data_IF_107385133359
#
_entry.id   IF_107385133359
#
_cell.length_a   1.000
_cell.length_b   1.000
_cell.length_c   1.000
_cell.angle_alpha   90.00
_cell.angle_beta   90.00
_cell.angle_gamma   90.00
#
_symmetry.space_group_name_H-M   'P 1'
#
loop_
_entity.id
_entity.type
_entity.pdbx_description
1 polymer ?
#
# COMPACT_ATOMS: atom_id res chain seq x y z
N UNK A 1 7.37 3.47 -29.29
CA UNK A 1 5.99 3.55 -28.93
C UNK A 1 6.43 4.86 -28.30
N UNK A 2 5.57 6.32 -28.36
CA UNK A 2 5.80 6.79 -27.36
C UNK A 2 5.00 7.15 -25.81
N UNK A 3 5.53 7.12 -24.73
CA UNK A 3 4.52 6.83 -23.90
C UNK A 3 3.72 8.27 -23.50
N UNK A 4 4.23 9.12 -23.78
CA UNK A 4 3.41 10.69 -23.93
C UNK A 4 1.56 10.86 -23.48
N UNK A 5 1.70 11.70 -23.05
CA UNK A 5 0.35 11.21 -22.49
C UNK A 5 -0.48 11.69 -21.29
N UNK A 6 -1.68 11.68 -20.80
CA UNK A 6 -2.09 12.05 -19.38
C UNK A 6 -3.03 10.57 -18.89
N UNK A 7 -2.50 10.19 -17.48
CA UNK A 7 -3.20 8.60 -17.04
C UNK A 7 -3.05 9.33 -15.91
N UNK A 8 -4.77 8.61 -15.02
CA UNK A 8 -5.28 8.92 -14.03
C UNK A 8 -4.90 7.61 -13.00
N UNK A 9 -4.80 7.80 -11.75
CA UNK A 9 -5.53 7.42 -10.27
C UNK A 9 -6.77 7.69 -10.04
N UNK A 10 -7.75 7.07 -9.72
CA UNK A 10 -8.81 7.42 -8.83
C UNK A 10 -8.71 6.88 -7.66
N UNK A 11 -9.72 7.78 -6.50
CA UNK A 11 -10.15 6.73 -5.03
C UNK A 11 -10.80 5.66 -5.56
N UNK A 12 -10.52 4.32 -4.80
CA UNK A 12 -11.16 3.51 -4.70
C UNK A 12 -12.09 3.61 -3.26
N UNK A 13 -12.96 2.45 -3.76
CA UNK A 13 -13.65 2.05 -3.11
C UNK A 13 -12.65 0.41 -2.07
N UNK A 14 -13.52 -0.48 -1.28
CA UNK A 14 -12.54 -1.28 -0.55
C UNK A 14 -12.96 -2.28 -1.24
N UNK A 15 -13.30 -2.48 -2.66
CA UNK A 15 -13.06 -3.61 -3.38
C UNK A 15 -12.12 -3.32 -4.47
N UNK A 16 -11.60 -1.99 -4.67
CA UNK A 16 -10.61 -1.25 -5.66
C UNK A 16 -11.40 -1.20 -7.15
N UNK A 17 -13.16 -0.72 -6.72
CA UNK A 17 -13.65 0.09 -7.78
C UNK A 17 -13.70 1.59 -7.50
N UNK A 18 -13.37 2.47 -9.05
CA UNK A 18 -13.34 4.19 -8.82
C UNK A 18 -14.78 4.05 -7.88
N UNK A 19 -14.47 5.54 -7.16
CA UNK A 19 -15.59 6.13 -6.32
C UNK A 19 -15.99 7.33 -7.58
N UNK A 20 -17.15 7.90 -6.88
CA UNK A 20 -17.85 8.88 -8.19
C UNK A 20 -18.43 9.77 -7.22
N UNK A 21 -18.21 11.20 -7.80
CA UNK A 21 -18.90 12.04 -7.25
C UNK A 21 -19.97 12.28 -7.49
N UNK A 22 -21.04 13.42 -7.08
CA UNK A 22 -22.40 13.53 -7.36
C UNK A 22 -22.96 14.02 -8.17
N UNK A 23 -21.95 13.84 -9.52
CA UNK A 23 -22.54 13.74 -11.32
C UNK A 23 -22.04 12.53 -11.68
N UNK A 24 -21.54 11.48 -10.70
CA UNK A 24 -21.20 10.23 -11.37
C UNK A 24 -19.82 10.06 -11.85
N UNK A 25 -18.74 11.65 -11.75
CA UNK A 25 -17.42 11.43 -12.38
C UNK A 25 -16.37 10.70 -11.29
N UNK A 26 -15.64 9.90 -12.16
CA UNK A 26 -14.46 9.48 -10.99
C UNK A 26 -13.75 10.41 -10.38
N UNK A 27 -13.63 10.16 -9.35
CA UNK A 27 -12.78 10.86 -8.16
C UNK A 27 -11.40 10.52 -8.40
N UNK A 28 -10.36 11.79 -9.35
CA UNK A 28 -9.45 11.11 -9.75
C UNK A 28 -8.39 11.68 -8.14
N UNK A 29 -7.54 10.75 -8.07
CA UNK A 29 -6.44 10.99 -6.66
C UNK A 29 -5.38 11.74 -7.32
N UNK A 30 -4.36 11.20 -8.31
CA UNK A 30 -3.38 11.54 -9.21
C UNK A 30 -3.53 12.09 -10.35
N UNK A 31 -2.70 13.13 -11.31
CA UNK A 31 -2.75 13.22 -12.34
C UNK A 31 -1.36 12.96 -12.98
N UNK A 32 -0.92 12.08 -13.84
CA UNK A 32 0.61 11.46 -14.50
C UNK A 32 0.32 12.35 -15.62
N UNK A 33 1.16 13.50 -16.12
CA UNK A 33 1.30 13.63 -17.32
C UNK A 33 3.14 13.64 -17.80
N UNK A 34 2.66 12.94 -18.99
CA UNK A 34 4.30 11.89 -19.75
C UNK A 34 4.18 12.61 -21.02
N UNK A 35 5.92 13.64 -21.04
CA UNK A 35 6.00 14.50 -22.40
C UNK A 35 7.04 14.48 -23.01
N UNK A 36 7.20 14.01 -24.19
CA UNK A 36 8.22 13.67 -25.37
C UNK A 36 9.46 14.54 -24.39
N UNK A 37 10.54 13.98 -24.18
CA UNK A 37 12.22 14.69 -23.93
C UNK A 37 12.47 14.14 -25.53
N UNK A 38 13.86 15.16 -24.92
CA UNK A 38 14.73 14.74 -26.37
C UNK A 38 15.92 13.39 -26.17
N UNK A 39 16.04 12.82 -27.73
CA UNK A 39 17.06 11.85 -27.96
C UNK A 39 16.36 10.34 -26.64
N UNK A 40 14.96 10.23 -27.14
CA UNK A 40 13.95 8.81 -26.77
C UNK A 40 14.12 9.21 -25.15
N UNK A 41 13.93 9.85 -24.71
CA UNK A 41 13.52 10.08 -23.14
C UNK A 41 12.72 10.64 -22.93
N UNK A 42 11.82 10.52 -21.74
CA UNK A 42 10.29 11.51 -21.46
C UNK A 42 10.73 12.34 -20.50
N UNK A 43 9.79 12.94 -20.12
CA UNK A 43 9.70 13.73 -18.57
C UNK A 43 7.58 13.16 -18.08
N UNK A 44 8.49 12.69 -16.85
CA UNK A 44 6.92 13.02 -15.88
C UNK A 44 6.57 13.60 -15.15
N UNK A 45 5.61 14.40 -15.11
CA UNK A 45 4.91 14.90 -13.92
C UNK A 45 3.66 14.27 -13.39
N UNK A 46 3.93 14.42 -11.94
CA UNK A 46 2.47 13.75 -11.12
C UNK A 46 2.52 14.89 -9.96
N UNK A 47 0.44 14.83 -10.30
CA UNK A 47 0.00 15.76 -9.45
C UNK A 47 -0.84 15.69 -8.30
N UNK A 48 -1.33 15.85 -7.21
CA UNK A 48 -2.44 15.24 -6.78
C UNK A 48 -4.04 16.12 -7.35
N UNK A 49 -4.89 15.36 -6.46
CA UNK A 49 -6.17 16.08 -7.06
C UNK A 49 -6.30 17.65 -6.99
N UNK A 50 -5.52 18.38 -6.04
CA UNK A 50 -5.38 19.97 -5.81
C UNK A 50 -4.96 20.43 -7.14
N UNK A 51 -4.07 19.89 -7.80
CA UNK A 51 -2.85 20.44 -8.74
C UNK A 51 -1.73 20.41 -8.23
N UNK A 52 -1.62 20.30 -6.81
CA UNK A 52 -0.09 19.97 -5.93
C UNK A 52 1.01 19.14 -7.26
N UNK A 53 2.14 19.87 -7.37
CA UNK A 53 3.18 19.05 -8.01
C UNK A 53 3.66 17.85 -7.10
N UNK A 54 3.58 16.42 -6.54
CA UNK A 54 4.27 15.48 -6.11
C UNK A 54 5.66 14.98 -6.00
N UNK A 55 5.62 14.58 -7.87
CA UNK A 55 6.80 14.46 -8.10
C UNK A 55 7.04 14.93 -9.66
N UNK A 56 8.35 14.93 -9.69
CA UNK A 56 8.64 15.56 -10.92
C UNK A 56 9.91 14.21 -11.52
N UNK A 57 9.96 13.77 -12.52
CA UNK A 57 11.11 12.66 -13.54
C UNK A 57 11.22 13.53 -14.52
N UNK A 58 12.40 13.55 -14.57
CA UNK A 58 13.15 13.70 -15.91
C UNK A 58 14.29 13.30 -16.39
N UNK A 59 14.19 12.56 -18.09
CA UNK A 59 15.30 11.77 -18.39
C UNK A 59 14.80 10.95 -18.23
N UNK A 60 13.57 10.44 -18.24
CA UNK A 60 13.44 8.66 -18.10
C UNK A 60 13.06 8.03 -19.57
N UNK A 61 13.96 6.97 -19.90
CA UNK A 61 14.25 6.13 -21.00
C UNK A 61 13.43 5.77 -21.54
N UNK A 62 12.80 6.22 -22.69
CA UNK A 62 11.20 5.68 -23.37
C UNK A 62 11.36 5.45 -25.03
N UNK A 63 12.68 5.42 -24.76
CA UNK A 63 12.83 4.35 -26.53
C UNK A 63 13.17 3.22 -26.92
N UNK A 64 12.50 2.84 -28.02
CA UNK A 64 12.72 1.58 -28.73
C UNK A 64 13.99 0.67 -28.09
N UNK A 65 15.01 1.43 -27.70
CA UNK A 65 16.28 0.06 -27.25
C UNK A 65 16.50 0.19 -25.54
N UNK A 66 15.57 0.91 -24.71
CA UNK A 66 15.75 1.21 -23.50
C UNK A 66 14.11 1.88 -22.82
N UNK A 67 13.20 0.98 -22.65
CA UNK A 67 12.15 1.75 -22.06
C UNK A 67 12.28 1.49 -20.54
N UNK A 68 12.10 2.47 -19.97
CA UNK A 68 11.75 2.30 -18.63
C UNK A 68 10.55 3.06 -17.72
N UNK A 69 9.61 3.15 -19.04
CA UNK A 69 7.92 3.35 -19.24
C UNK A 69 6.75 1.67 -19.35
N UNK A 70 6.50 1.62 -18.46
CA UNK A 70 5.57 0.56 -18.54
C UNK A 70 4.41 1.44 -19.09
N UNK A 71 3.59 0.66 -20.12
CA UNK A 71 2.45 1.21 -20.21
C UNK A 71 1.65 -0.16 -21.09
N UNK A 72 0.33 0.01 -20.94
CA UNK A 72 -0.48 -0.95 -21.26
C UNK A 72 -0.21 -2.17 -20.46
N UNK A 73 -0.82 -3.29 -20.73
CA UNK A 73 -1.51 -4.31 -19.74
C UNK A 73 0.05 -5.75 -20.24
N UNK A 74 0.16 -6.25 -19.42
CA UNK A 74 0.77 -7.64 -19.44
C UNK A 74 2.37 -7.41 -19.96
N UNK A 75 2.54 -6.09 -19.70
CA UNK A 75 4.06 -5.54 -20.25
C UNK A 75 5.25 -6.09 -19.39
N UNK A 76 6.23 -7.06 -20.39
CA UNK A 76 7.74 -7.07 -19.56
C UNK A 76 8.22 -5.97 -19.73
N UNK A 77 8.94 -4.77 -18.91
CA UNK A 77 10.08 -4.14 -19.36
C UNK A 77 11.24 -4.64 -18.93
N UNK A 78 12.38 -4.85 -19.37
CA UNK A 78 13.24 -5.35 -18.96
C UNK A 78 14.60 -4.45 -19.55
N UNK A 79 15.67 -4.42 -18.64
CA UNK A 79 16.73 -3.55 -19.11
C UNK A 79 18.05 -4.60 -19.29
N UNK A 80 18.32 -4.96 -20.01
CA UNK A 80 19.51 -5.91 -19.92
C UNK A 80 21.19 -5.31 -19.78
N UNK A 81 20.88 -3.52 -19.74
CA UNK A 81 21.93 -2.58 -19.82
C UNK A 81 21.35 -1.33 -19.16
N UNK A 82 21.12 -1.52 -17.75
CA UNK A 82 20.69 -0.46 -17.04
C UNK A 82 22.06 -0.17 -16.29
N UNK A 83 23.31 0.54 -16.69
CA UNK A 83 24.95 0.30 -16.13
C UNK A 83 24.82 1.63 -15.53
N UNK A 84 23.89 2.08 -15.41
CA UNK A 84 23.79 3.68 -13.75
C UNK A 84 21.99 3.22 -13.83
N UNK A 85 22.41 3.59 -12.44
CA UNK A 85 21.20 3.73 -11.93
C UNK A 85 19.64 4.18 -12.08
N UNK A 86 18.67 3.93 -12.17
CA UNK A 86 17.44 4.08 -13.16
C UNK A 86 16.44 4.53 -12.73
N UNK A 87 15.24 5.66 -13.09
CA UNK A 87 14.45 5.59 -12.32
C UNK A 87 13.36 4.49 -13.87
N UNK A 88 12.74 4.20 -13.03
CA UNK A 88 11.42 3.02 -13.62
C UNK A 88 10.16 3.99 -13.46
N UNK A 89 9.07 3.71 -14.29
CA UNK A 89 7.67 4.43 -14.30
C UNK A 89 6.93 3.26 -14.70
N UNK A 90 5.94 2.91 -13.88
CA UNK A 90 4.76 2.18 -14.30
C UNK A 90 3.37 3.33 -14.55
N UNK A 91 2.94 3.91 -15.41
CA UNK A 91 1.58 4.29 -15.63
C UNK A 91 0.17 4.11 -15.45
N UNK A 92 -0.71 4.70 -14.58
CA UNK A 92 -1.68 4.32 -14.09
C UNK A 92 -2.57 3.49 -14.80
N UNK A 93 -3.12 1.98 -14.80
CA UNK A 93 -3.96 1.44 -15.85
C UNK A 93 -2.99 0.69 -16.57
N UNK A 94 -2.03 0.61 -16.44
CA UNK A 94 -0.47 -0.42 -17.08
C UNK A 94 -0.13 -1.51 -15.93
N UNK A 95 -0.03 -2.57 -16.27
CA UNK A 95 0.06 -3.74 -15.40
C UNK A 95 1.39 -5.10 -16.21
N UNK A 96 2.01 -5.45 -15.45
CA UNK A 96 3.42 -5.81 -15.96
C UNK A 96 4.55 -6.74 -15.14
N UNK A 97 5.68 -6.49 -15.23
CA UNK A 97 6.60 -7.25 -14.80
C UNK A 97 7.70 -5.95 -15.31
N UNK A 98 8.71 -5.92 -14.34
CA UNK A 98 10.06 -4.50 -14.55
C UNK A 98 11.04 -6.04 -13.78
N UNK A 99 12.10 -6.25 -15.06
CA UNK A 99 12.89 -6.96 -14.57
C UNK A 99 14.26 -6.25 -14.79
N UNK A 100 15.21 -6.26 -13.82
CA UNK A 100 16.50 -5.82 -13.82
C UNK A 100 17.25 -6.80 -13.50
N UNK A 101 18.12 -6.69 -14.37
CA UNK A 101 19.39 -7.21 -14.45
C UNK A 101 20.95 -6.79 -13.94
N UNK A 102 20.97 -5.77 -12.66
CA UNK A 102 21.80 -5.18 -12.46
C UNK A 102 23.46 -6.01 -12.10
N UNK A 103 24.64 -5.25 -12.30
CA UNK A 103 25.76 -5.54 -11.92
C UNK A 103 26.11 -4.24 -11.31
N UNK A 104 26.86 -4.18 -10.34
CA UNK A 104 27.28 -3.80 -8.47
C UNK A 104 27.22 -1.60 -9.10
N UNK A 105 26.46 -1.26 -8.11
CA UNK A 105 26.51 0.23 -8.12
C UNK A 105 25.38 1.35 -8.38
N UNK A 106 24.37 0.46 -8.07
CA UNK A 106 23.12 1.90 -8.41
C UNK A 106 22.17 1.24 -7.16
N UNK A 107 21.42 2.22 -6.68
CA UNK A 107 20.21 2.12 -6.42
C UNK A 107 18.67 2.61 -7.19
N UNK A 108 18.34 1.82 -7.67
CA UNK A 108 17.02 2.19 -8.35
C UNK A 108 16.25 2.69 -7.79
N UNK A 109 15.29 3.75 -8.41
CA UNK A 109 14.29 4.35 -8.02
C UNK A 109 12.82 3.69 -9.27
N UNK A 110 11.49 3.33 -8.29
CA UNK A 110 10.30 2.91 -9.26
C UNK A 110 9.25 3.65 -8.86
N UNK A 111 8.59 4.15 -9.69
CA UNK A 111 7.47 5.42 -9.26
C UNK A 111 5.90 4.47 -10.29
N UNK A 112 5.42 3.96 -9.11
CA UNK A 112 3.97 3.48 -9.64
C UNK A 112 3.02 3.88 -9.46
N UNK A 113 2.42 3.74 -10.36
CA UNK A 113 1.12 4.20 -10.68
C UNK A 113 -0.05 2.85 -11.36
N UNK A 114 0.49 1.90 -11.84
CA UNK A 114 0.16 0.70 -11.96
C UNK A 114 0.09 -0.27 -11.24
N UNK A 115 -0.13 -2.00 -11.47
CA UNK A 115 0.19 -2.77 -11.15
C UNK A 115 1.76 -3.29 -11.73
N UNK A 116 2.58 -3.82 -11.01
CA UNK A 116 3.72 -3.85 -11.23
C UNK A 116 4.30 -5.09 -10.12
N UNK A 117 4.66 -6.13 -10.53
CA UNK A 117 6.38 -6.66 -10.04
C UNK A 117 7.15 -6.70 -10.80
N UNK A 118 8.38 -6.65 -10.00
CA UNK A 118 9.69 -5.88 -9.35
C UNK A 118 10.59 -6.63 -9.34
N UNK A 119 11.31 -7.46 -10.15
CA UNK A 119 12.20 -8.57 -9.99
C UNK A 119 13.73 -8.37 -10.13
N UNK A 120 14.62 -8.79 -9.49
CA UNK A 120 15.77 -8.33 -9.46
C UNK A 120 16.37 -9.92 -9.83
N UNK A 121 17.01 -9.54 -10.80
CA UNK A 121 17.80 -10.88 -11.29
C UNK A 121 19.45 -11.42 -10.26
N UNK A 122 19.82 -10.42 -9.55
CA UNK A 122 21.10 -10.22 -8.90
C UNK A 122 20.90 -10.04 -7.42
N UNK A 123 21.23 -10.51 -5.94
CA UNK A 123 21.42 -9.90 -4.53
C UNK A 123 22.04 -9.18 -4.15
N UNK A 124 22.56 -8.42 -5.11
CA UNK A 124 23.72 -7.34 -4.73
C UNK A 124 22.84 -5.99 -4.66
N UNK A 125 21.36 -5.81 -4.75
CA UNK A 125 20.68 -4.49 -4.71
C UNK A 125 20.21 -3.70 -3.59
N UNK A 126 21.19 -2.93 -2.85
CA UNK A 126 20.39 -2.16 -1.86
C UNK A 126 20.36 -0.92 -2.27
N UNK A 127 19.53 -0.09 -1.11
CA UNK A 127 18.81 0.72 -1.17
C UNK A 127 17.96 1.26 -2.59
N UNK A 128 16.96 0.90 -2.29
CA UNK A 128 15.89 0.68 -3.48
C UNK A 128 14.80 1.54 -3.26
N UNK A 129 14.54 2.80 -4.07
CA UNK A 129 13.42 3.81 -3.64
C UNK A 129 11.73 3.02 -4.37
N UNK A 130 11.17 2.74 -3.65
CA UNK A 130 9.78 2.13 -4.30
C UNK A 130 9.28 3.66 -4.52
N UNK A 131 8.14 4.17 -4.93
CA UNK A 131 7.55 5.09 -4.77
C UNK A 131 5.75 4.60 -5.44
N UNK A 132 4.54 4.13 -4.49
CA UNK A 132 4.02 3.35 -4.54
C UNK A 132 2.41 4.91 -4.79
N UNK A 133 1.96 5.18 -6.23
CA UNK A 133 0.96 6.48 -5.90
C UNK A 133 0.02 6.33 -6.67
N UNK A 134 -1.06 5.64 -5.94
CA UNK A 134 -2.43 4.53 -6.36
C UNK A 134 -2.31 3.11 -7.15
N UNK A 135 -0.95 2.97 -7.50
CA UNK A 135 -0.39 1.54 -8.22
C UNK A 135 -0.52 0.66 -7.05
N UNK A 136 -0.13 -0.66 -7.71
CA UNK A 136 0.31 -1.54 -6.30
C UNK A 136 1.42 -2.24 -7.31
N UNK A 137 2.76 -2.25 -6.35
CA UNK A 137 3.87 -2.92 -6.55
C UNK A 137 3.50 -4.03 -5.81
N UNK A 138 4.75 -5.17 -6.30
CA UNK A 138 5.15 -6.40 -5.25
C UNK A 138 6.88 -6.32 -5.67
N UNK A 139 7.87 -7.06 -4.64
CA UNK A 139 8.79 -7.42 -5.57
C UNK A 139 8.41 -9.04 -5.89
N UNK A 140 9.06 -9.63 -6.90
CA UNK A 140 9.65 -10.67 -7.12
C UNK A 140 10.81 -11.59 -7.07
N UNK A 141 10.87 -12.68 -7.56
CA UNK A 141 12.31 -13.18 -7.18
C UNK A 141 12.25 -14.07 -5.79
N UNK A 142 12.98 -15.46 -6.18
CA UNK A 142 13.23 -16.48 -5.40
C UNK A 142 14.65 -16.26 -3.90
N UNK A 143 15.07 -15.11 -3.82
CA UNK A 143 16.51 -14.89 -3.05
C UNK A 143 16.59 -13.15 -2.56
N UNK A 144 15.41 -12.59 -2.59
CA UNK A 144 15.96 -11.40 -2.19
C UNK A 144 16.36 -10.70 -0.50
N UNK A 145 16.62 -12.29 0.38
CA UNK A 145 17.26 -12.16 1.87
C UNK A 145 18.03 -11.31 2.10
N UNK A 146 17.89 -10.03 2.38
CA UNK A 146 19.44 -9.35 2.67
C UNK A 146 19.49 -8.17 1.78
N UNK A 147 19.10 -8.37 0.54
CA UNK A 147 19.50 -7.59 -0.63
C UNK A 147 18.85 -6.14 -0.65
N UNK A 148 17.50 -5.96 -0.14
CA UNK A 148 16.83 -4.90 -0.22
C UNK A 148 16.83 -3.90 1.60
N UNK A 149 17.80 -4.64 1.92
CA UNK A 149 17.93 -3.48 3.67
C UNK A 149 18.63 -2.13 2.95
N UNK A 150 17.93 -0.88 3.56
CA UNK A 150 17.96 0.21 3.31
C UNK A 150 17.16 0.99 2.26
N UNK A 151 16.75 -0.25 1.87
CA UNK A 151 15.35 0.32 0.81
C UNK A 151 14.01 1.27 1.33
N UNK A 152 13.62 1.87 0.93
CA UNK A 152 12.55 2.73 1.29
C UNK A 152 11.37 2.24 0.27
N UNK A 153 10.21 2.24 1.14
CA UNK A 153 8.99 1.87 0.55
C UNK A 153 8.05 3.02 0.55
N UNK A 154 7.59 4.05 -0.33
CA UNK A 154 6.52 5.11 -0.14
C UNK A 154 5.18 4.52 -0.82
N UNK A 155 4.32 4.83 0.45
CA UNK A 155 3.18 4.30 -0.30
C UNK A 155 2.08 5.69 0.14
N UNK A 156 0.94 5.82 -0.87
CA UNK A 156 0.29 7.14 -0.88
C UNK A 156 -0.80 6.88 -2.10
N UNK A 157 -1.55 8.09 -1.88
CA UNK A 157 -2.98 8.14 -3.18
C UNK A 157 -3.91 6.64 -3.08
N UNK A 158 -4.09 5.36 -2.39
CA UNK A 158 -4.36 4.59 -2.05
C UNK A 158 -3.59 3.21 -2.81
N UNK A 159 -2.12 3.79 -2.72
CA UNK A 159 -0.96 2.70 -3.09
C UNK A 159 -1.25 1.61 -2.60
N UNK A 160 -0.99 0.56 -3.01
CA UNK A 160 -0.69 -0.94 -2.08
C UNK A 160 1.02 -1.73 -2.78
N UNK A 161 1.38 -1.70 -1.50
CA UNK A 161 2.49 -2.79 -1.15
C UNK A 161 1.75 -4.30 -1.15
N UNK A 162 2.16 -4.88 -2.01
CA UNK A 162 1.96 -6.18 -1.93
C UNK A 162 2.76 -7.18 -1.39
N UNK A 163 3.06 -7.41 -0.67
CA UNK A 163 3.96 -8.50 -0.14
C UNK A 163 3.55 -10.04 0.22
N UNK A 164 2.30 -10.01 0.09
CA UNK A 164 1.78 -11.79 -0.12
C UNK A 164 2.63 -12.87 -0.39
N UNK A 165 3.43 -12.49 -1.48
CA UNK A 165 3.84 -13.61 -2.59
C UNK A 165 5.46 -13.86 -1.35
N UNK A 166 5.72 -13.06 -0.40
CA UNK A 166 7.25 -12.66 0.37
C UNK A 166 7.05 -12.70 1.70
N UNK A 167 8.48 -13.28 1.77
CA UNK A 167 8.78 -13.71 3.54
C UNK A 167 8.93 -12.38 3.70
N UNK A 168 8.32 -12.32 5.48
CA UNK A 168 8.65 -11.04 5.94
C UNK A 168 10.05 -10.85 6.19
N UNK A 169 10.79 -12.08 5.81
CA UNK A 169 12.54 -11.77 6.21
C UNK A 169 12.60 -10.29 5.13
N UNK A 170 12.06 -10.39 4.15
CA UNK A 170 12.31 -9.41 3.29
C UNK A 170 12.65 -7.87 3.74
N UNK A 171 11.41 -7.48 4.60
CA UNK A 171 11.29 -6.05 5.05
C UNK A 171 12.47 -5.87 6.64
N UNK A 172 13.44 -6.63 6.36
CA UNK A 172 14.34 -6.20 7.81
C UNK A 172 15.04 -5.26 6.87
N UNK A 173 15.58 -3.84 7.66
CA UNK A 173 16.19 -2.95 7.20
C UNK A 173 15.55 -2.38 6.04
N UNK A 174 14.01 -2.43 5.90
CA UNK A 174 13.26 -1.30 5.25
C UNK A 174 12.70 -0.12 5.86
N UNK A 175 12.48 0.88 5.22
CA UNK A 175 11.45 1.95 5.90
C UNK A 175 10.38 1.94 4.89
N UNK A 176 9.33 2.02 5.40
CA UNK A 176 7.79 2.01 4.81
C UNK A 176 7.44 3.23 5.12
N UNK A 177 6.80 4.24 4.49
CA UNK A 177 6.27 5.61 4.78
C UNK A 177 4.84 5.59 4.56
N UNK A 178 4.21 5.47 5.11
CA UNK A 178 2.70 5.87 4.72
C UNK A 178 2.96 7.75 4.53
N UNK A 179 2.29 8.02 3.29
CA UNK A 179 2.06 9.50 2.75
C UNK A 179 1.10 9.78 2.48
N UNK A 180 0.44 11.45 1.95
CA UNK A 180 -0.40 11.67 1.38
C UNK A 180 -1.39 10.39 0.83
N UNK A 181 -2.90 10.76 0.86
CA UNK A 181 -3.86 9.86 0.69
C UNK A 181 -3.73 8.64 1.23
N UNK A 182 -2.83 8.06 2.18
CA UNK A 182 -3.06 7.16 2.90
C UNK A 182 -2.47 5.49 1.62
N UNK A 183 -3.16 4.57 1.88
CA UNK A 183 -2.97 2.92 1.37
C UNK A 183 -2.43 1.40 2.19
N UNK A 184 -2.27 0.97 1.32
CA UNK A 184 -2.57 -0.54 1.98
C UNK A 184 -0.90 -1.00 1.84
N UNK A 185 -0.34 -1.51 3.08
CA UNK A 185 0.55 -2.35 3.38
C UNK A 185 0.10 -4.20 3.63
N UNK A 186 0.45 -4.70 2.68
CA UNK A 186 -0.28 -6.19 2.73
C UNK A 186 1.27 -7.20 2.76
N UNK A 187 0.70 -7.75 4.05
CA UNK A 187 1.46 -8.98 4.79
C UNK A 187 1.76 -10.23 4.84
N UNK A 188 2.20 -11.08 4.47
CA UNK A 188 2.20 -12.77 4.54
C UNK A 188 2.87 -13.08 5.83
N UNK A 189 2.37 -13.84 6.86
CA UNK A 189 2.70 -14.19 7.82
C UNK A 189 2.85 -15.71 7.81
N UNK A 190 2.88 -16.65 6.44
CA UNK A 190 3.70 -17.58 6.81
C UNK A 190 3.10 -18.24 7.51
N UNK A 191 1.76 -18.91 8.47
CA UNK A 191 1.59 -19.19 9.71
C UNK A 191 2.52 -18.93 11.12
N UNK A 192 3.51 -18.56 10.99
CA UNK A 192 4.32 -17.84 11.68
C UNK A 192 3.89 -16.23 12.67
N UNK A 193 4.96 -16.09 13.45
CA UNK A 193 4.69 -14.95 14.17
C UNK A 193 5.28 -13.67 13.64
N UNK A 194 4.54 -12.58 13.07
CA UNK A 194 5.05 -12.12 12.25
C UNK A 194 5.72 -10.77 13.21
N UNK A 195 6.74 -10.84 13.25
CA UNK A 195 7.85 -9.62 13.70
C UNK A 195 8.41 -8.37 12.71
N UNK A 196 8.08 -7.85 12.78
CA UNK A 196 8.46 -6.24 12.07
C UNK A 196 9.65 -5.53 12.71
N UNK A 197 9.62 -5.23 13.93
CA UNK A 197 11.23 -4.81 14.69
C UNK A 197 11.79 -4.56 13.91
N UNK A 198 12.87 -5.02 13.05
CA UNK A 198 13.58 -4.48 11.74
C UNK A 198 13.21 -3.99 10.93
N UNK A 199 11.88 -3.62 10.83
CA UNK A 199 11.36 -2.54 9.59
C UNK A 199 10.95 -1.32 10.32
N UNK A 200 11.17 0.06 9.75
CA UNK A 200 10.91 1.39 9.75
C UNK A 200 9.64 1.58 9.43
N UNK A 201 8.16 2.17 10.05
CA UNK A 201 7.23 2.00 9.46
C UNK A 201 6.99 3.57 10.65
N UNK A 202 6.44 4.81 9.06
CA UNK A 202 6.68 6.00 9.47
C UNK A 202 5.27 6.60 8.76
N UNK A 203 4.77 7.71 9.18
CA UNK A 203 3.37 8.01 8.54
C UNK A 203 2.39 7.71 8.95
N UNK A 204 2.37 6.79 9.49
CA UNK A 204 0.71 6.09 10.29
C UNK A 204 -0.63 6.87 10.48
N UNK A 205 -1.52 6.68 9.91
CA UNK A 205 -2.92 7.22 10.13
C UNK A 205 -4.09 6.09 10.11
N UNK A 206 -4.28 4.80 11.54
CA UNK A 206 -5.47 4.36 11.06
C UNK A 206 -6.78 4.65 10.08
N UNK A 207 -6.60 6.12 10.13
CA UNK A 207 -8.10 6.21 9.40
C UNK A 207 -8.07 6.29 8.07
N UNK A 208 -6.83 6.28 7.64
CA UNK A 208 -6.03 6.47 5.97
C UNK A 208 -5.57 5.29 5.66
N UNK A 209 -4.49 4.72 6.60
CA UNK A 209 -3.69 3.31 6.25
C UNK A 209 -4.15 2.23 6.60
N UNK A 210 -3.63 0.85 5.59
CA UNK A 210 -4.02 -0.22 5.46
C UNK A 210 -2.69 -1.12 5.93
N UNK A 211 -3.18 -1.99 7.31
CA UNK A 211 -1.94 -2.69 7.04
C UNK A 211 -2.83 -4.07 6.99
N UNK A 212 -2.64 -4.91 6.46
CA UNK A 212 -3.11 -5.91 6.03
C UNK A 212 -2.10 -7.48 6.17
N UNK A 213 -2.99 -8.33 7.49
CA UNK A 213 -1.69 -9.89 7.91
C UNK A 213 -2.43 -10.60 7.17
N UNK A 214 -1.83 -11.43 6.19
CA UNK A 214 -2.60 -12.67 5.31
C UNK A 214 -1.56 -13.94 6.35
N UNK A 215 -2.33 -14.82 6.59
CA UNK A 215 -1.60 -16.45 6.89
C UNK A 215 -1.19 -15.81 7.90
N UNK A 216 -1.97 -15.33 9.18
CA UNK A 216 -1.21 -15.23 10.20
C UNK A 216 -1.31 -17.00 10.72
N UNK A 217 -0.55 -16.64 12.34
CA UNK A 217 -0.84 -17.80 12.91
C UNK A 217 -1.63 -18.59 14.17
N UNK A 218 -3.00 -17.25 14.00
CA UNK A 218 -3.98 -17.22 14.59
C UNK A 218 -4.34 -15.98 14.08
N UNK A 219 -6.21 -15.97 14.52
CA UNK A 219 -7.16 -14.95 14.04
C UNK A 219 -6.98 -13.87 15.55
N UNK A 220 -6.84 -12.35 14.81
CA UNK A 220 -6.65 -11.09 16.02
C UNK A 220 -7.60 -10.87 16.95
N UNK A 221 -7.66 -11.01 18.24
CA UNK A 221 -8.98 -11.17 19.17
C UNK A 221 -8.30 -10.13 20.29
N UNK A 222 -7.74 -9.54 20.27
CA UNK A 222 -6.78 -8.49 21.04
C UNK A 222 -5.63 -7.53 20.78
N UNK A 223 -5.37 -6.21 21.19
CA UNK A 223 -4.18 -5.94 21.26
C UNK A 223 -3.49 -5.06 22.04
N UNK A 224 -2.31 -4.91 21.98
CA UNK A 224 -1.44 -3.89 23.00
C UNK A 224 -0.99 -2.82 21.93
N UNK A 225 -1.16 -1.06 22.55
CA UNK A 225 -0.64 -0.42 22.64
C UNK A 225 0.69 0.29 23.22
N UNK A 226 1.75 -0.23 23.05
CA UNK A 226 2.49 0.89 23.93
C UNK A 226 3.43 2.05 23.46
N UNK A 227 3.01 3.29 24.50
CA UNK A 227 3.90 4.66 23.99
C UNK A 227 5.37 4.62 24.54
N UNK A 228 6.32 4.78 23.14
CA UNK A 228 7.78 4.89 23.47
C UNK A 228 8.01 6.43 23.79
N UNK A 229 7.25 7.08 23.52
CA UNK A 229 7.84 8.42 23.65
C UNK A 229 7.25 9.42 22.45
N UNK A 230 6.73 10.48 21.90
CA UNK A 230 6.95 11.11 20.87
C UNK A 230 5.74 10.76 20.14
N UNK A 231 5.77 10.53 18.98
CA UNK A 231 4.97 10.01 18.15
C UNK A 231 5.07 8.49 18.05
N UNK A 232 6.23 7.49 18.39
CA UNK A 232 6.08 6.00 18.52
C UNK A 232 5.44 5.10 19.04
N UNK A 233 4.47 4.31 18.63
CA UNK A 233 3.69 3.25 19.32
C UNK A 233 4.13 1.88 18.71
N UNK A 234 4.44 1.25 19.79
CA UNK A 234 4.59 -0.52 19.40
C UNK A 234 3.35 -1.50 19.68
N UNK A 235 2.39 -1.40 18.44
CA UNK A 235 1.45 -2.20 18.47
C UNK A 235 2.32 -3.84 18.60
N UNK A 236 1.18 -4.56 19.36
CA UNK A 236 1.85 -6.64 19.09
C UNK A 236 0.10 -7.03 19.37
N UNK A 237 -0.22 -7.33 18.59
CA UNK A 237 -1.67 -8.83 18.35
C UNK A 237 -1.60 -9.33 19.11
N UNK A 238 -2.50 -10.39 19.55
CA UNK A 238 -2.72 -11.21 20.28
C UNK A 238 -3.96 -12.36 19.41
N UNK A 239 -3.90 -13.50 19.74
CA UNK A 239 -4.70 -14.51 19.37
C UNK A 239 -5.67 -14.91 20.68
N UNK A 240 -7.03 -15.45 20.40
CA UNK A 240 -8.20 -15.58 21.76
C UNK A 240 -7.85 -16.24 23.01
N UNK A 241 -6.31 -16.64 22.84
CA UNK A 241 -6.17 -16.97 24.15
C UNK A 241 -5.14 -15.85 24.69
N UNK A 242 -5.05 -14.79 24.36
CA UNK A 242 -4.52 -14.02 24.80
C UNK A 242 -3.09 -14.08 25.35
N UNK A 243 -2.41 -14.76 24.70
CA UNK A 243 -0.92 -15.22 24.58
C UNK A 243 -0.14 -15.44 23.28
N UNK A 244 -1.09 -16.10 22.36
CA UNK A 244 -0.41 -16.47 21.11
C UNK A 244 -0.20 -15.00 20.68
N UNK A 245 1.18 -14.57 20.72
CA UNK A 245 1.33 -13.34 19.72
C UNK A 245 1.11 -13.55 18.16
N UNK A 246 0.15 -12.54 17.55
CA UNK A 246 0.17 -12.94 16.12
C UNK A 246 1.45 -11.74 15.61
N UNK A 247 1.28 -10.80 15.53
CA UNK A 247 2.48 -9.44 15.09
C UNK A 247 2.62 -8.74 16.08
N UNK A 248 3.83 -8.45 15.41
CA UNK A 248 4.33 -7.13 16.86
C UNK A 248 4.96 -6.33 15.16
N UNK A 249 4.59 -4.75 15.44
CA UNK A 249 4.98 -4.04 14.95
C UNK A 249 5.68 -2.56 15.62
N UNK A 250 6.46 -1.41 15.19
CA UNK A 250 6.84 -0.22 15.60
C UNK A 250 6.34 0.84 14.51
N UNK A 251 5.22 1.64 14.74
CA UNK A 251 5.25 2.97 13.65
C UNK A 251 5.59 4.39 14.62
N UNK A 252 6.00 5.17 13.60
CA UNK A 252 5.60 6.71 14.22
C UNK A 252 4.26 6.97 13.49
N UNK A 253 3.70 7.87 14.35
CA UNK A 253 2.40 8.09 14.25
C UNK A 253 2.31 9.65 13.10
N UNK A 254 1.25 9.50 12.30
CA UNK A 254 1.30 11.00 11.83
C UNK A 254 0.86 11.90 12.26
N UNK A 255 0.91 13.31 11.75
CA UNK A 255 0.79 14.49 12.72
C UNK A 255 -0.99 14.33 12.36
N UNK A 256 -1.45 14.57 13.78
CA UNK A 256 -2.85 14.55 13.86
C UNK A 256 -3.66 13.21 14.16
N UNK A 257 -3.20 12.47 13.26
CA UNK A 257 -3.41 10.57 13.98
C UNK A 257 -3.50 10.56 15.46
N UNK A 258 -4.69 10.21 15.95
CA UNK A 258 -4.75 9.30 17.69
C UNK A 258 -4.70 7.93 17.67
N UNK A 259 -3.25 7.61 17.92
CA UNK A 259 -3.38 6.29 18.32
C UNK A 259 -2.58 6.10 20.03
N UNK A 260 -3.94 5.84 20.53
CA UNK A 260 -3.72 5.99 22.41
C UNK A 260 -2.93 4.90 22.81
N UNK A 261 -1.86 4.84 23.87
CA UNK A 261 -1.85 3.40 24.10
C UNK A 261 -2.57 2.83 24.97
N UNK A 262 -3.00 1.69 25.44
CA UNK A 262 -3.47 0.66 25.85
C UNK A 262 -3.50 -0.64 25.78
N UNK A 263 -4.87 -1.56 26.25
CA UNK A 263 -4.91 -2.49 26.19
C UNK A 263 -6.67 -2.77 25.12
N UNK A 264 -6.81 -3.47 24.30
CA UNK A 264 -7.79 -3.27 23.49
C UNK A 264 -8.43 -4.61 23.50
N UNK A 265 -9.54 -5.09 23.49
CA UNK A 265 -10.25 -6.32 23.00
C UNK A 265 -10.70 -5.98 21.45
N UNK A 266 -10.44 -7.05 20.71
CA UNK A 266 -10.96 -6.86 19.34
C UNK A 266 -12.14 -8.69 19.00
N UNK A 267 -12.03 -9.00 20.04
CA UNK A 267 -12.88 -9.90 20.08
C UNK A 267 -14.50 -9.79 19.53
N UNK A 268 -14.92 -10.15 18.50
CA UNK A 268 -16.48 -10.37 17.94
C UNK A 268 -17.41 -10.22 19.46
N UNK A 269 -18.42 -8.82 18.96
CA UNK A 269 -19.54 -7.95 20.05
C UNK A 269 -18.86 -7.84 21.01
N UNK A 270 -17.45 -7.25 21.17
CA UNK A 270 -17.12 -6.26 21.97
C UNK A 270 -17.67 -5.04 22.65
N UNK A 271 -18.27 -4.51 23.06
CA UNK A 271 -18.59 -3.09 23.30
C UNK A 271 -17.78 -2.43 23.06
N UNK A 272 -16.06 -2.65 23.25
CA UNK A 272 -14.54 -1.67 23.22
C UNK A 272 -14.56 -1.95 21.31
N UNK A 273 -14.65 -2.76 20.93
CA UNK A 273 -14.91 -2.21 19.16
C UNK A 273 -14.96 -0.60 18.80
N UNK A 274 -15.94 -0.26 18.68
CA UNK A 274 -15.92 1.14 18.45
C UNK A 274 -15.25 2.45 18.62
N UNK A 275 -14.36 2.01 20.24
CA UNK A 275 -13.44 2.61 20.84
C UNK A 275 -12.07 2.07 20.54
N UNK A 276 -12.02 1.36 19.49
CA UNK A 276 -10.24 0.75 19.24
C UNK A 276 -10.07 1.88 18.22
N UNK A 277 -8.38 2.14 18.28
CA UNK A 277 -7.80 2.92 17.46
C UNK A 277 -6.84 2.80 16.75
N UNK A 278 -7.44 1.02 16.15
CA UNK A 278 -6.84 0.56 15.24
C UNK A 278 -7.68 -0.14 14.06
N UNK A 279 -9.46 -0.50 14.21
CA UNK A 279 -10.54 -0.83 13.87
C UNK A 279 -10.14 -2.07 13.12
N UNK A 280 -9.57 -2.70 14.04
CA UNK A 280 -8.45 -4.34 13.49
C UNK A 280 -10.00 -5.44 13.32
N UNK A 281 -10.03 -5.75 11.81
CA UNK A 281 -11.32 -6.87 11.33
C UNK A 281 -10.34 -7.62 11.23
N UNK A 282 -11.37 -9.02 10.86
CA UNK A 282 -10.60 -10.25 10.58
C UNK A 282 -11.75 -10.97 9.59
N UNK A 283 -11.45 -11.16 8.43
CA UNK A 283 -12.27 -11.87 7.18
C UNK A 283 -11.65 -12.81 5.94
N UNK A 284 -11.69 -14.15 5.76
CA UNK A 284 -11.07 -14.77 5.17
C UNK A 284 -9.78 -15.62 5.45
N UNK A 285 -9.76 -15.44 6.61
CA UNK A 285 -8.29 -15.63 7.12
C UNK A 285 -7.27 -14.78 7.40
N UNK A 286 -7.42 -14.03 7.02
CA UNK A 286 -6.80 -12.17 6.83
C UNK A 286 -7.44 -11.56 8.24
N UNK A 287 -6.12 -10.43 8.20
CA UNK A 287 -6.19 -9.34 9.57
C UNK A 287 -5.94 -7.89 9.06
N UNK A 288 -7.02 -7.16 8.77
CA UNK A 288 -7.17 -5.59 8.16
C UNK A 288 -7.19 -4.74 9.51
N UNK A 289 -6.48 -4.12 9.37
CA UNK A 289 -5.82 -2.77 10.56
C UNK A 289 -5.75 -1.13 9.84
N UNK A 290 -7.07 -0.67 10.41
CA UNK A 290 -7.23 0.61 10.00
C UNK A 290 -8.58 0.24 8.46
N UNK A 291 -9.04 -0.35 8.50
CA UNK A 291 -10.22 -0.35 7.98
C UNK A 291 -12.03 -0.56 8.73
N UNK A 292 -11.98 0.89 8.64
CA UNK A 292 -13.86 0.88 9.21
C UNK A 292 -14.58 -0.24 8.69
N UNK A 293 -14.76 -0.45 7.60
CA UNK A 293 -15.93 -1.50 7.10
C UNK A 293 -15.07 -2.07 5.69
N UNK A 294 -15.17 -3.93 5.94
CA UNK A 294 -14.30 -4.90 5.07
C UNK A 294 -15.13 -4.27 3.65
N UNK A 295 -14.52 -4.52 2.89
CA UNK A 295 -15.09 -4.81 1.01
C UNK A 295 -16.30 -6.26 1.30
N UNK A 296 -17.81 -5.47 0.97
CA UNK A 296 -18.88 -6.64 0.96
C UNK A 296 -19.87 -6.65 2.27
N UNK A 297 -18.93 -5.87 3.07
CA UNK A 297 -19.70 -5.91 4.56
C UNK A 297 -20.99 -5.20 4.24
N UNK A 298 -22.15 -6.35 4.61
CA UNK A 298 -23.59 -5.84 4.71
C UNK A 298 -24.26 -5.07 5.25
N UNK A 299 -24.83 -3.63 4.83
CA UNK A 299 -25.27 -3.10 5.90
C UNK A 299 -27.04 -3.08 5.56
N UNK A 300 -27.26 -3.64 6.35
CA UNK A 300 -28.93 -3.89 6.42
C UNK A 300 -29.75 -2.24 6.35
N UNK A 301 -30.15 -2.13 5.10
CA UNK A 301 -30.94 -0.98 4.98
C UNK A 301 -32.55 -1.43 5.01
N UNK A 302 -33.80 -0.17 5.33
CA UNK A 302 -34.94 -0.81 4.89
C UNK A 302 -35.29 -1.08 3.65
N UNK A 303 -34.28 -1.46 2.67
CA UNK A 303 -34.81 -1.85 1.62
C UNK A 303 -34.19 -3.33 1.23
N UNK A 304 -33.33 -4.13 2.78
CA UNK A 304 -32.50 -4.80 2.11
C UNK A 304 -31.28 -4.98 2.44
N UNK A 305 -30.28 -5.52 2.69
CA UNK A 305 -28.69 -5.71 2.52
C UNK A 305 -28.20 -4.90 1.76
N UNK A 306 -27.34 -4.05 1.82
CA UNK A 306 -26.73 -3.10 1.15
C UNK A 306 -25.34 -3.09 0.90
N UNK A 307 -24.21 -3.93 0.54
CA UNK A 307 -22.94 -3.33 0.76
C UNK A 307 -22.56 -2.73 1.11
N UNK A 308 -21.82 -2.23 2.54
CA UNK A 308 -21.55 -0.82 2.79
C UNK A 308 -20.75 -0.03 1.87
N UNK A 309 -20.28 -0.25 0.75
CA UNK A 309 -19.42 -0.20 -0.74
C UNK A 309 -20.62 0.41 -1.75
N UNK A 310 -21.78 0.13 -1.33
CA UNK A 310 -22.86 0.55 -2.15
C UNK A 310 -23.83 0.86 -1.72
N UNK A 311 -23.66 1.39 -0.55
CA UNK A 311 -24.46 2.87 0.31
C UNK A 311 -24.43 3.85 -0.39
N UNK A 312 -25.53 4.67 -0.08
CA UNK A 312 -25.96 6.26 -1.05
C UNK A 312 -26.46 6.85 -0.23
N UNK A 313 -26.68 8.57 -0.69
CA UNK A 313 -27.16 9.27 0.11
C UNK A 313 -28.63 9.00 -0.16
N UNK A 314 -29.33 9.07 0.69
CA UNK A 314 -30.97 8.11 0.43
C UNK A 314 -31.03 7.41 1.36
N UNK A 315 -30.33 6.46 1.64
CA UNK A 315 -30.33 4.94 2.09
C UNK A 315 -30.80 4.86 3.70
N UNK A 316 -31.59 4.64 4.15
CA UNK A 316 -32.22 4.70 5.31
C UNK A 316 -32.04 3.31 5.89
N UNK A 317 -31.26 3.73 7.38
CA UNK A 317 -30.97 2.64 7.98
C UNK A 317 -31.95 2.36 9.07
N UNK A 318 -32.55 0.95 9.43
CA UNK A 318 -33.89 0.95 10.08
C UNK A 318 -33.42 1.17 11.25
N UNK A 319 -34.37 1.99 11.96
CA UNK A 319 -34.31 2.65 13.40
C UNK A 319 -34.01 1.25 14.75
N UNK A 320 -34.30 0.27 14.43
CA UNK A 320 -34.06 -0.76 15.21
C UNK A 320 -32.31 -1.34 15.42
N UNK A 321 -31.46 -0.64 14.57
CA UNK A 321 -29.96 -1.24 14.81
C UNK A 321 -29.18 -0.02 15.14
N UNK A 322 -29.27 1.06 15.65
CA UNK A 322 -28.59 2.48 16.31
C UNK A 322 -29.09 2.44 17.85
N UNK A 323 -28.05 1.43 18.47
CA UNK A 323 -27.29 1.66 19.84
C UNK A 323 -26.82 1.96 20.05
N UNK A 324 -25.73 3.03 20.01
CA UNK A 324 -24.56 3.60 19.80
C UNK A 324 -23.43 3.18 20.96
#
# INVERSE_FOLDING_TARGET
MSSAGTYYTYKLDTQGNPIHDANGNKIVETTWTITDGLFGNSNITIKDASGKTIKTLTGVPDGPLASHIQTGTDATNGSIVSILGGQWVSVPGSSGTINILLSALSAPAFTIGGTTSVNFLVNAVTAVTMDIYGGTASFSGGSLAGALSGSTINIGYSGIYNGNTQLISLLQGITINFTTGGGTLVLNGGGVFLNLSGTTITGYDPTKDTIELHNTVAAVSGYTIADNGGNSRTVILFGSDGKTQVAQYTVTIADGAKVPAGTYNNAVDSQDLAKNPLQITYANGNTYIGACFLAGSMIRTINGDVAVEDVRIGDDVPPENVTI
#
